data_IF_305627777994
#
_entry.id   IF_305627777994
#
_cell.length_a   1.000
_cell.length_b   1.000
_cell.length_c   1.000
_cell.angle_alpha   90.00
_cell.angle_beta   90.00
_cell.angle_gamma   90.00
#
_symmetry.space_group_name_H-M   'P 1'
#
loop_
_entity.id
_entity.type
_entity.pdbx_description
1 polymer ?
#
# COMPACT_ATOMS: atom_id res chain seq x y z
N UNK A 1 -16.05 4.48 -32.04
CA UNK A 1 -16.51 3.00 -31.74
C UNK A 1 -15.56 2.47 -30.99
N UNK A 2 -14.50 2.74 -31.10
CA UNK A 2 -13.18 2.25 -30.33
C UNK A 2 -13.68 2.69 -29.11
N UNK A 3 -13.56 3.69 -29.07
CA UNK A 3 -13.61 4.60 -27.71
C UNK A 3 -14.85 4.52 -26.73
N UNK A 4 -15.90 3.84 -27.20
CA UNK A 4 -16.97 3.42 -26.26
C UNK A 4 -16.90 1.81 -25.70
N UNK A 5 -15.93 1.04 -27.04
CA UNK A 5 -15.05 -0.32 -26.02
C UNK A 5 -14.41 0.16 -25.46
N UNK A 6 -13.29 0.69 -24.90
CA UNK A 6 -12.17 1.03 -24.14
C UNK A 6 -12.74 1.24 -23.05
N UNK A 7 -13.93 2.10 -22.81
CA UNK A 7 -14.19 2.80 -21.91
C UNK A 7 -15.03 1.50 -20.67
N UNK A 8 -15.97 0.69 -21.79
CA UNK A 8 -16.66 -0.13 -21.20
C UNK A 8 -16.00 -1.31 -20.92
N UNK A 9 -14.70 -1.69 -21.32
CA UNK A 9 -13.37 -2.59 -20.67
C UNK A 9 -13.23 -2.01 -19.91
N UNK A 10 -13.02 -0.68 -19.49
CA UNK A 10 -12.05 -0.05 -18.08
C UNK A 10 -13.24 -0.02 -16.99
N UNK A 11 -14.42 0.25 -17.45
CA UNK A 11 -15.56 -0.07 -16.41
C UNK A 11 -15.90 -1.83 -16.12
N UNK A 12 -15.68 -2.49 -16.81
CA UNK A 12 -15.82 -3.70 -16.33
C UNK A 12 -14.74 -4.44 -15.20
N UNK A 13 -13.43 -3.98 -15.52
CA UNK A 13 -12.25 -4.13 -15.49
C UNK A 13 -12.09 -3.71 -13.61
N UNK A 14 -12.92 -1.97 -13.23
CA UNK A 14 -12.63 -1.35 -12.17
C UNK A 14 -13.96 -1.98 -11.52
N UNK A 15 -15.24 -2.82 -11.90
CA UNK A 15 -16.41 -3.40 -11.14
C UNK A 15 -15.74 -4.88 -10.49
N UNK A 16 -14.79 -5.51 -11.34
CA UNK A 16 -14.38 -6.57 -11.38
C UNK A 16 -13.23 -6.60 -10.05
N UNK A 17 -12.13 -5.46 -10.31
CA UNK A 17 -11.45 -5.31 -8.85
C UNK A 17 -12.07 -4.77 -7.76
N UNK A 18 -13.01 -4.12 -7.35
CA UNK A 18 -13.95 -3.35 -6.51
C UNK A 18 -14.37 -4.41 -6.25
N UNK A 19 -15.16 -5.38 -6.77
CA UNK A 19 -15.88 -6.30 -5.91
C UNK A 19 -14.83 -7.91 -5.61
N UNK A 20 -13.83 -7.87 -6.23
CA UNK A 20 -13.20 -8.56 -5.51
C UNK A 20 -11.76 -8.19 -4.58
N UNK A 21 -11.83 -6.91 -4.52
CA UNK A 21 -11.59 -6.14 -3.11
C UNK A 21 -11.98 -6.26 -2.12
N UNK A 22 -13.45 -6.02 -2.21
CA UNK A 22 -14.48 -6.52 -0.83
C UNK A 22 -14.36 -8.05 -0.29
N UNK A 23 -14.43 -8.55 -1.56
CA UNK A 23 -14.55 -10.15 -0.99
C UNK A 23 -12.93 -10.50 -0.27
N UNK A 24 -12.16 -10.18 -1.12
CA UNK A 24 -10.60 -10.19 -0.28
C UNK A 24 -10.07 -9.79 1.03
N UNK A 25 -10.70 -8.91 0.81
CA UNK A 25 -10.63 -7.76 2.60
C UNK A 25 -11.62 -8.73 3.61
N UNK A 26 -12.43 -9.17 2.98
CA UNK A 26 -13.58 -9.49 4.10
C UNK A 26 -13.35 -11.67 4.65
N UNK A 27 -13.30 -11.97 3.50
CA UNK A 27 -12.87 -13.82 3.55
C UNK A 27 -11.58 -13.84 3.22
N UNK A 28 -10.68 -13.36 3.01
CA UNK A 28 -8.97 -13.59 2.39
C UNK A 28 -9.07 -14.23 1.27
N UNK A 29 -8.10 -14.12 0.32
CA UNK A 29 -7.72 -14.62 -0.50
C UNK A 29 -7.93 -16.73 -1.19
N UNK A 30 -7.73 -16.92 0.14
CA UNK A 30 -7.94 -18.48 -0.16
C UNK A 30 -9.55 -18.85 0.01
N UNK A 31 -9.89 -18.45 0.18
CA UNK A 31 -11.79 -18.62 0.45
C UNK A 31 -12.54 -18.15 -0.44
N UNK A 32 -12.02 -16.88 -1.40
CA UNK A 32 -12.76 -16.28 -2.24
C UNK A 32 -13.02 -16.95 -3.75
N UNK A 33 -14.10 -17.67 -4.33
CA UNK A 33 -14.26 -18.00 -5.63
C UNK A 33 -14.34 -16.90 -6.87
N UNK A 34 -13.83 -17.33 -7.62
CA UNK A 34 -14.41 -16.77 -9.10
C UNK A 34 -15.54 -16.49 -9.06
N UNK A 35 -16.51 -17.98 -8.90
CA UNK A 35 -17.51 -17.64 -9.24
C UNK A 35 -18.63 -16.84 -8.29
N UNK A 36 -18.31 -16.68 -7.36
CA UNK A 36 -19.27 -15.69 -6.36
C UNK A 36 -18.49 -14.14 -6.73
N UNK A 37 -17.76 -14.35 -7.48
CA UNK A 37 -17.16 -12.57 -7.74
C UNK A 37 -18.42 -12.34 -9.04
N UNK A 38 -18.14 -13.21 -10.21
CA UNK A 38 -19.22 -13.12 -11.40
C UNK A 38 -19.91 -13.21 -11.38
N UNK A 39 -21.12 -13.46 -10.33
CA UNK A 39 -22.48 -14.40 -10.02
C UNK A 39 -22.97 -12.90 -9.87
N UNK A 40 -22.21 -12.06 -8.28
CA UNK A 40 -22.75 -10.61 -7.94
C UNK A 40 -22.41 -9.50 -9.18
N UNK A 41 -21.84 -9.78 -9.84
CA UNK A 41 -21.92 -8.63 -11.38
C UNK A 41 -22.88 -9.17 -12.21
N UNK A 42 -23.34 -9.89 -12.43
CA UNK A 42 -24.25 -10.66 -13.34
C UNK A 42 -23.44 -11.03 -14.54
N UNK A 43 -21.89 -11.44 -14.40
CA UNK A 43 -21.03 -11.54 -15.94
C UNK A 43 -20.67 -12.74 -15.68
N UNK A 44 -20.25 -13.66 -17.05
CA UNK A 44 -19.85 -15.16 -17.08
C UNK A 44 -18.43 -14.92 -16.36
N UNK A 45 -17.66 -16.10 -16.57
CA UNK A 45 -16.49 -16.74 -15.74
C UNK A 45 -15.80 -16.16 -17.61
N UNK A 46 -16.27 -16.30 -18.29
CA UNK A 46 -14.92 -15.85 -19.61
C UNK A 46 -15.34 -14.64 -19.82
N UNK A 47 -15.76 -13.80 -19.45
CA UNK A 47 -15.74 -12.56 -19.46
C UNK A 47 -14.90 -11.95 -18.50
N UNK A 48 -14.70 -12.34 -17.32
CA UNK A 48 -13.47 -12.17 -16.03
C UNK A 48 -12.11 -12.88 -17.09
N UNK A 49 -11.94 -13.81 -17.11
CA UNK A 49 -10.82 -14.45 -17.90
C UNK A 49 -10.38 -14.03 -19.51
N UNK A 50 -11.37 -12.94 -19.88
CA UNK A 50 -10.92 -11.97 -20.87
C UNK A 50 -10.36 -11.00 -20.55
N UNK A 51 -9.98 -10.70 -18.69
CA UNK A 51 -9.37 -9.09 -18.41
C UNK A 51 -8.25 -10.00 -17.78
N UNK A 52 -8.24 -10.96 -16.84
CA UNK A 52 -7.75 -11.43 -16.29
C UNK A 52 -7.32 -13.19 -16.27
N UNK A 53 -5.66 -13.14 -15.93
CA UNK A 53 -5.88 -15.01 -16.73
C UNK A 53 -5.83 -15.88 -15.65
N UNK A 54 -6.27 -15.37 -14.27
CA UNK A 54 -6.55 -16.38 -13.70
C UNK A 54 -6.81 -15.64 -11.92
N UNK A 55 -7.36 -15.98 -10.65
CA UNK A 55 -7.35 -15.97 -9.44
C UNK A 55 -6.35 -14.38 -8.90
N UNK A 56 -5.36 -14.73 -9.37
CA UNK A 56 -3.69 -14.43 -9.03
C UNK A 56 -3.40 -13.10 -9.33
N UNK A 57 -4.10 -13.15 -10.73
CA UNK A 57 -3.80 -12.00 -11.70
C UNK A 57 -4.95 -10.73 -11.40
N UNK A 58 -5.95 -11.42 -10.62
CA UNK A 58 -7.02 -10.30 -10.34
C UNK A 58 -6.50 -9.93 -8.96
N UNK A 59 -5.81 -10.84 -8.24
CA UNK A 59 -5.42 -10.26 -6.90
C UNK A 59 -5.00 -9.18 -7.13
N UNK A 60 -3.41 -9.50 -8.12
CA UNK A 60 -2.58 -8.29 -8.23
C UNK A 60 -3.06 -7.22 -8.86
N UNK A 61 -4.22 -6.97 -9.41
CA UNK A 61 -4.29 -6.26 -9.71
C UNK A 61 -5.57 -5.16 -8.45
N UNK A 62 -6.37 -5.74 -7.48
CA UNK A 62 -6.52 -5.89 -5.97
C UNK A 62 -5.40 -4.85 -5.23
N UNK A 63 -4.62 -5.78 -4.86
CA UNK A 63 -3.34 -4.97 -4.52
C UNK A 63 -2.27 -3.56 -4.72
N UNK A 64 -2.62 -4.01 -6.17
CA UNK A 64 -1.97 -2.83 -7.30
C UNK A 64 -3.00 -1.35 -6.80
N UNK A 65 -4.08 -1.41 -6.38
CA UNK A 65 -5.36 -0.71 -6.26
C UNK A 65 -5.43 -0.13 -4.85
N UNK A 66 -5.24 -1.04 -4.08
CA UNK A 66 -4.80 -0.79 -2.42
C UNK A 66 -3.81 0.14 -2.74
N UNK A 67 -2.20 -0.32 -2.57
CA UNK A 67 -1.32 0.44 -2.31
C UNK A 67 -1.54 1.89 -2.85
N UNK A 68 -2.04 1.77 -4.59
CA UNK A 68 -2.62 3.61 -4.74
C UNK A 68 -3.12 3.85 -3.91
N UNK A 69 -4.12 3.94 -3.45
CA UNK A 69 -5.20 4.34 -2.39
C UNK A 69 -3.79 4.69 -1.09
N UNK A 70 -3.66 4.09 -0.38
CA UNK A 70 -2.03 4.33 0.68
C UNK A 70 -1.52 5.24 0.47
N UNK A 71 -0.44 5.21 -1.16
CA UNK A 71 0.16 6.29 -1.20
C UNK A 71 -0.97 7.59 -1.87
N UNK A 72 -2.07 7.41 -2.27
CA UNK A 72 -3.11 8.56 -2.22
C UNK A 72 -3.11 9.28 -1.01
N UNK A 73 -3.43 8.46 0.54
CA UNK A 73 -3.68 9.18 1.84
C UNK A 73 -2.15 9.49 2.21
N UNK A 74 -0.95 9.20 1.85
CA UNK A 74 0.03 9.80 2.31
C UNK A 74 0.58 11.29 1.27
N UNK A 75 0.11 11.44 0.11
CA UNK A 75 -0.05 12.35 -0.33
C UNK A 75 -1.01 13.56 0.05
N UNK A 76 -2.03 13.17 0.56
CA UNK A 76 -2.99 14.23 1.18
C UNK A 76 -2.75 14.73 2.14
N UNK A 77 -2.34 13.66 3.09
CA UNK A 77 -1.69 14.17 4.75
C UNK A 77 -0.49 15.21 4.18
N UNK A 78 0.70 15.05 3.12
CA UNK A 78 1.60 15.64 3.05
C UNK A 78 1.46 17.52 2.64
N UNK A 79 -0.12 17.49 1.98
CA UNK A 79 -0.38 18.70 1.15
C UNK A 79 -0.86 19.28 2.73
N UNK A 80 -1.16 19.11 3.88
CA UNK A 80 -1.59 19.69 4.71
C UNK A 80 -0.18 20.08 5.61
N UNK A 81 1.16 19.76 5.42
CA UNK A 81 2.05 19.76 6.44
C UNK A 81 2.89 21.02 6.16
N UNK A 82 3.93 21.62 6.55
CA UNK A 82 4.25 23.10 6.51
C UNK A 82 5.62 22.61 6.13
N UNK A 83 6.20 22.00 6.60
CA UNK A 83 7.75 21.78 6.24
C UNK A 83 8.09 20.37 5.31
N UNK A 84 8.95 20.03 4.97
CA UNK A 84 9.62 18.64 4.54
C UNK A 84 9.52 17.83 5.19
N UNK A 85 9.90 18.43 6.56
CA UNK A 85 10.16 17.44 7.74
C UNK A 85 8.82 16.72 7.85
N UNK A 86 8.10 17.44 8.10
CA UNK A 86 6.46 17.24 8.56
C UNK A 86 5.77 16.50 7.35
N UNK A 87 6.06 16.30 6.70
CA UNK A 87 5.42 15.33 5.47
C UNK A 87 6.21 14.40 5.37
N UNK A 88 7.51 14.22 5.92
CA UNK A 88 8.10 13.18 6.48
C UNK A 88 7.80 12.12 7.31
N UNK A 89 7.07 13.08 8.40
CA UNK A 89 6.82 12.21 10.05
C UNK A 89 5.66 11.76 9.45
N UNK A 90 4.53 12.66 8.95
CA UNK A 90 2.84 12.57 9.01
C UNK A 90 2.74 11.29 7.77
N UNK A 91 3.50 11.71 6.79
CA UNK A 91 3.44 10.10 5.64
C UNK A 91 3.70 9.07 6.14
N UNK A 92 4.94 8.61 6.95
CA UNK A 92 5.67 7.73 7.08
C UNK A 92 4.27 6.59 8.67
N UNK A 93 3.70 7.91 9.53
CA UNK A 93 2.33 7.92 10.58
C UNK A 93 0.91 7.53 9.89
N UNK A 94 0.85 7.89 8.59
CA UNK A 94 -0.23 7.62 7.91
C UNK A 94 -0.32 6.25 7.00
N UNK A 95 0.84 5.89 6.51
CA UNK A 95 1.44 4.46 6.34
C UNK A 95 0.69 3.31 6.72
N UNK A 96 1.57 3.58 8.30
CA UNK A 96 1.17 2.54 9.33
C UNK A 96 -0.14 2.50 9.89
N UNK A 97 -0.85 4.11 9.69
CA UNK A 97 -2.74 3.81 10.19
C UNK A 97 -2.84 3.35 9.27
N UNK A 98 -2.97 3.61 7.97
CA UNK A 98 -3.32 2.81 6.52
C UNK A 98 -2.97 1.42 6.69
N UNK A 99 -2.35 0.75 7.03
CA UNK A 99 -1.86 -0.54 6.73
C UNK A 99 -2.56 -1.54 7.98
N UNK A 100 -2.66 -0.88 9.04
CA UNK A 100 -3.20 -1.44 10.10
C UNK A 100 -4.91 -1.39 9.66
N UNK A 101 -6.00 -0.77 9.29
CA UNK A 101 -7.08 -0.94 8.47
C UNK A 101 -7.36 -2.12 7.96
N UNK A 102 -8.36 -2.50 8.77
CA UNK A 102 -8.68 -4.30 8.58
C UNK A 102 -8.48 -4.77 6.78
N UNK A 103 -9.17 -4.00 6.03
CA UNK A 103 -9.37 -4.39 4.64
C UNK A 103 -7.90 -3.74 3.37
N UNK A 104 -7.26 -3.24 3.96
CA UNK A 104 -5.70 -2.67 3.39
C UNK A 104 -4.92 -3.71 4.27
N UNK A 105 -4.72 -4.41 5.32
CA UNK A 105 -4.28 -5.04 6.36
C UNK A 105 -4.56 -6.65 5.63
N UNK A 106 -4.99 -6.83 5.47
CA UNK A 106 -5.23 -8.06 5.05
C UNK A 106 -5.06 -8.90 3.70
N UNK A 107 -5.38 -7.42 2.98
CA UNK A 107 -4.87 -7.48 1.26
C UNK A 107 -3.23 -7.45 1.39
N UNK A 108 -3.07 -6.45 1.43
CA UNK A 108 -1.47 -6.00 1.47
C UNK A 108 -0.49 -6.80 2.31
N UNK A 109 -0.68 -6.66 3.95
CA UNK A 109 0.18 -7.01 4.61
C UNK A 109 0.47 -8.87 4.92
N UNK A 110 -1.34 -9.56 4.89
CA UNK A 110 -1.34 -10.44 4.79
C UNK A 110 -1.12 -11.84 3.98
N UNK A 111 -1.87 -11.41 2.81
CA UNK A 111 -2.11 -12.54 1.88
C UNK A 111 -1.27 -11.65 0.57
N UNK A 112 -1.01 -10.70 0.48
CA UNK A 112 -0.29 -10.27 -0.66
C UNK A 112 1.05 -10.89 -0.72
N UNK A 113 1.84 -11.22 0.51
CA UNK A 113 3.00 -11.09 0.30
C UNK A 113 3.24 -13.14 -0.10
N UNK A 114 2.60 -14.07 0.75
CA UNK A 114 1.98 -14.96 0.53
C UNK A 114 1.43 -15.67 -0.71
N UNK A 115 0.91 -14.81 -1.47
CA UNK A 115 -0.21 -15.29 -2.66
C UNK A 115 1.00 -15.19 -4.13
N UNK A 116 1.43 -13.24 -3.58
CA UNK A 116 2.58 -12.84 -4.80
C UNK A 116 3.61 -13.24 -5.08
N UNK A 117 4.24 -13.78 -3.85
CA UNK A 117 5.54 -14.10 -3.31
C UNK A 117 6.41 -12.45 -3.25
N UNK A 118 7.28 -12.70 -2.07
CA UNK A 118 8.11 -11.66 -1.43
C UNK A 118 8.48 -10.91 -2.79
N UNK A 119 8.83 -11.13 -3.87
CA UNK A 119 9.46 -10.38 -4.88
C UNK A 119 8.70 -9.41 -5.28
N UNK A 120 7.18 -10.06 -6.04
CA UNK A 120 6.25 -9.26 -6.74
C UNK A 120 5.70 -8.37 -5.19
N UNK A 121 5.37 -8.88 -4.60
CA UNK A 121 4.88 -7.84 -3.50
C UNK A 121 5.67 -6.21 -3.19
N UNK A 122 7.16 -6.58 -3.06
CA UNK A 122 8.10 -5.77 -2.99
C UNK A 122 8.20 -4.60 -4.07
N UNK A 123 8.14 -5.22 -5.41
CA UNK A 123 7.66 -4.40 -6.66
C UNK A 123 6.84 -3.59 -6.40
N UNK A 124 5.91 -4.11 -6.11
CA UNK A 124 4.44 -3.12 -5.84
C UNK A 124 4.57 -2.57 -5.03
N UNK A 125 5.01 -2.38 -3.93
CA UNK A 125 4.77 -1.32 -2.53
C UNK A 125 6.51 -0.53 -3.33
N UNK A 126 7.11 -0.81 -3.85
CA UNK A 126 8.46 0.23 -4.38
C UNK A 126 7.66 1.12 -5.53
N UNK A 127 6.74 0.59 -6.36
CA UNK A 127 5.93 1.50 -7.48
C UNK A 127 5.15 2.43 -6.99
N UNK A 128 4.97 2.49 -5.41
CA UNK A 128 3.93 3.31 -4.80
C UNK A 128 4.18 3.98 -3.77
N UNK A 129 4.17 3.66 -2.10
CA UNK A 129 4.35 4.33 -1.01
C UNK A 129 6.13 4.82 -1.13
N UNK A 130 6.72 3.45 -1.53
CA UNK A 130 8.44 3.78 -1.65
C UNK A 130 8.80 4.78 -2.14
N UNK A 131 8.57 5.12 -3.64
CA UNK A 131 8.68 6.64 -4.27
C UNK A 131 8.41 7.72 -3.73
N UNK A 132 6.96 7.77 -2.81
CA UNK A 132 7.12 8.81 -2.37
C UNK A 132 8.22 8.96 -1.03
N UNK A 133 8.16 8.12 -0.32
CA UNK A 133 9.65 8.03 1.20
C UNK A 133 10.56 8.90 0.27
N UNK A 134 11.03 8.01 -0.84
CA UNK A 134 13.03 8.75 -1.56
C UNK A 134 12.32 9.63 -2.03
N UNK A 135 11.12 10.22 -2.52
CA UNK A 135 11.37 11.64 -3.39
C UNK A 135 11.18 12.39 -1.65
N UNK A 136 10.92 12.81 -1.03
CA UNK A 136 10.87 13.61 0.24
C UNK A 136 12.23 13.32 0.99
N UNK A 137 12.55 12.35 1.45
CA UNK A 137 14.20 11.80 1.46
C UNK A 137 15.53 12.95 1.07
N UNK A 138 14.94 13.11 -0.17
CA UNK A 138 16.14 13.74 -0.86
C UNK A 138 15.70 15.19 -0.89
N UNK A 139 14.60 15.08 -0.59
CA UNK A 139 13.82 17.06 -0.74
C UNK A 139 14.92 17.24 0.46
N UNK A 140 14.61 16.45 1.75
CA UNK A 140 15.06 16.76 3.20
C UNK A 140 17.00 16.39 3.46
N UNK A 141 17.66 15.98 2.39
CA UNK A 141 18.67 16.02 1.93
C UNK A 141 19.52 16.97 1.44
N UNK A 142 18.60 17.61 0.03
CA UNK A 142 18.63 18.66 -0.45
C UNK A 142 18.62 19.93 0.48
N UNK A 143 18.03 19.89 1.28
CA UNK A 143 17.96 21.27 2.44
C UNK A 143 18.75 21.30 3.48
N UNK A 144 19.70 19.93 3.25
CA UNK A 144 20.61 19.85 4.76
C UNK A 144 19.91 19.38 5.87
N UNK A 145 18.58 19.21 6.45
CA UNK A 145 17.89 18.58 7.23
C UNK A 145 18.51 17.75 7.94
N UNK A 146 18.35 16.56 6.93
CA UNK A 146 19.18 15.43 6.94
C UNK A 146 20.78 14.96 6.62
N UNK A 147 21.51 14.20 6.92
CA UNK A 147 22.62 14.33 6.66
C UNK A 147 22.66 13.56 4.87
N UNK A 148 23.75 14.03 3.82
CA UNK A 148 23.64 13.63 2.42
C UNK A 148 23.76 11.99 2.67
N UNK A 149 23.55 11.23 1.84
CA UNK A 149 24.06 9.96 1.91
C UNK A 149 23.08 9.03 0.99
N UNK A 150 23.23 7.71 0.46
CA UNK A 150 22.49 7.46 -0.60
C UNK A 150 21.14 6.82 -0.10
N UNK A 151 20.11 7.49 -0.97
CA UNK A 151 18.80 7.58 -0.72
C UNK A 151 18.21 6.07 -1.02
N UNK A 152 18.40 5.99 -1.96
CA UNK A 152 17.99 3.70 -2.21
C UNK A 152 17.79 3.10 -0.67
N UNK A 153 19.56 3.07 -0.26
CA UNK A 153 19.53 1.99 1.43
C UNK A 153 18.53 2.63 2.42
N UNK A 154 19.00 3.53 2.60
CA UNK A 154 17.64 4.76 3.48
C UNK A 154 16.24 4.29 3.17
N UNK A 155 15.83 4.57 1.94
CA UNK A 155 14.61 4.15 1.83
C UNK A 155 14.03 2.54 1.50
N UNK A 156 14.63 1.61 1.56
CA UNK A 156 14.54 0.33 2.22
C UNK A 156 14.22 0.27 3.24
N UNK A 157 15.37 0.77 4.43
CA UNK A 157 15.47 0.72 5.85
C UNK A 157 14.44 1.16 6.03
N UNK A 158 13.66 2.25 5.71
CA UNK A 158 12.94 2.67 7.15
C UNK A 158 11.09 2.26 6.27
N UNK A 159 10.91 1.72 4.84
CA UNK A 159 10.30 1.16 4.30
C UNK A 159 9.92 -0.39 5.13
N UNK A 160 11.26 -1.03 4.98
CA UNK A 160 11.09 -2.11 5.13
C UNK A 160 11.21 -2.40 7.06
N UNK A 161 11.52 -1.02 7.87
CA UNK A 161 10.80 -0.73 9.33
C UNK A 161 9.40 -0.81 9.03
N UNK A 162 9.03 -0.28 8.36
CA UNK A 162 7.79 0.39 8.58
C UNK A 162 6.71 -1.04 8.40
N UNK A 163 6.79 -1.50 7.02
CA UNK A 163 6.21 -2.90 7.04
C UNK A 163 6.47 -4.14 8.21
N UNK A 164 7.61 -4.12 8.70
CA UNK A 164 8.08 -5.05 9.78
C UNK A 164 7.09 -4.71 10.93
N UNK A 165 6.62 -3.30 11.08
CA UNK A 165 5.73 -2.37 12.71
C UNK A 165 4.28 -2.88 12.09
N UNK A 166 3.93 -2.83 10.45
CA UNK A 166 2.50 -2.93 9.97
C UNK A 166 2.32 -4.58 10.63
N UNK A 167 3.16 -5.76 9.84
CA UNK A 167 3.16 -6.96 9.89
C UNK A 167 2.85 -6.79 11.76
N UNK A 168 3.93 -6.57 12.59
CA UNK A 168 3.75 -7.33 13.81
C UNK A 168 2.50 -5.96 14.59
N UNK A 169 1.93 -5.35 14.05
CA UNK A 169 1.01 -4.98 14.73
C UNK A 169 -0.90 -5.27 14.06
N UNK A 170 -0.50 -6.14 13.24
CA UNK A 170 -1.43 -6.98 12.35
C UNK A 170 -1.63 -8.48 13.22
N UNK A 171 -0.07 -8.71 14.00
CA UNK A 171 -0.35 -10.09 15.28
C UNK A 171 -0.55 -10.25 16.60
N UNK A 172 -0.31 -8.41 16.83
CA UNK A 172 0.07 -8.02 18.26
C UNK A 172 -1.83 -7.84 18.88
N UNK A 173 -2.01 -7.99 20.23
CA UNK A 173 -3.49 -7.89 20.94
C UNK A 173 -3.21 -6.96 21.87
N UNK A 174 -2.20 -6.13 22.12
CA UNK A 174 -1.72 -4.91 22.86
C UNK A 174 -2.67 -4.01 22.59
N UNK A 175 -2.78 -3.43 23.51
CA UNK A 175 -3.92 -1.64 22.92
C UNK A 175 -3.00 -0.65 22.94
N UNK A 176 -2.18 -0.51 23.52
CA UNK A 176 -1.33 0.45 23.39
C UNK A 176 0.05 0.40 21.91
N UNK A 177 -0.37 -0.93 21.52
CA UNK A 177 0.89 -1.08 20.45
C UNK A 177 1.10 -0.14 19.04
N UNK A 178 0.02 0.38 18.62
CA UNK A 178 -0.66 1.44 17.80
C UNK A 178 0.53 2.66 18.01
N UNK A 179 -0.21 3.17 19.43
CA UNK A 179 0.72 4.05 20.02
C UNK A 179 2.43 4.00 20.03
N UNK A 180 2.73 2.96 21.02
CA UNK A 180 4.06 3.13 20.87
C UNK A 180 5.12 2.84 19.75
N UNK A 181 4.42 2.14 18.81
CA UNK A 181 5.14 2.31 17.41
C UNK A 181 4.98 3.07 16.82
N UNK A 182 3.95 4.41 16.65
CA UNK A 182 4.10 5.98 16.47
C UNK A 182 4.90 6.29 17.36
N UNK A 183 5.20 6.45 18.08
CA UNK A 183 6.11 7.26 19.07
C UNK A 183 7.44 7.05 18.57
N UNK A 184 7.69 5.15 18.82
CA UNK A 184 8.98 4.74 18.37
C UNK A 184 9.62 5.50 16.96
N UNK A 185 8.41 4.72 15.87
CA UNK A 185 9.09 5.49 14.58
C UNK A 185 9.34 7.35 14.62
N UNK A 186 8.37 8.03 15.07
CA UNK A 186 8.77 9.38 15.66
C UNK A 186 10.42 9.67 16.16
N UNK A 187 10.40 8.91 16.91
CA UNK A 187 12.28 8.93 18.01
C UNK A 187 13.20 8.50 16.35
N UNK A 188 12.82 7.35 15.89
CA UNK A 188 14.29 6.89 14.95
C UNK A 188 13.70 7.93 13.72
N UNK A 189 13.01 8.51 12.93
CA UNK A 189 12.87 9.44 12.35
C UNK A 189 13.88 11.08 12.49
N UNK A 190 13.50 11.44 13.76
CA UNK A 190 14.19 12.28 14.79
C UNK A 190 15.25 12.31 14.61
N UNK A 191 16.16 10.80 15.08
CA UNK A 191 17.84 10.21 14.91
C UNK A 191 18.35 10.84 13.88
N UNK A 192 17.68 10.91 12.80
CA UNK A 192 18.12 11.32 11.10
C UNK A 192 18.46 12.69 11.13
N UNK A 193 17.68 13.78 11.73
CA UNK A 193 18.34 15.41 11.51
C UNK A 193 19.34 15.14 12.09
N UNK A 194 20.01 16.01 11.31
CA UNK A 194 21.14 17.20 11.70
C UNK A 194 21.23 17.61 12.76
N UNK A 195 21.69 17.42 13.81
CA UNK A 195 22.14 18.37 15.01
C UNK A 195 22.37 19.64 14.88
N UNK A 196 21.71 20.83 15.07
CA UNK A 196 21.95 22.13 15.09
C UNK A 196 23.54 22.59 15.89
#
# INVERSE_FOLDING_TARGET
MEGQRAAQREATVSALVTEARQRFARDGYASVRIDDIVSSLGITKGALYHHFKNKKDLFRAVVCEVQQDVGRQIEDAARSCATPWEELVEGSKTFILASVESNVRRITIVDAPAVLGWHEWRALDESSSMVLLADILKTLMEQEIIAKQSVEPLSHLLSGAMNEAALWLAETDSPDALEDTMKTLTRLLESLRISA
#
